data_IF_010343074135
#
_entry.id   IF_010343074135
#
_cell.length_a   1.000
_cell.length_b   1.000
_cell.length_c   1.000
_cell.angle_alpha   90.00
_cell.angle_beta   90.00
_cell.angle_gamma   90.00
#
_symmetry.space_group_name_H-M   'P 1'
#
loop_
_entity.id
_entity.type
_entity.pdbx_description
1 polymer ?
#
# COMPACT_ATOMS: atom_id res chain seq x y z
N UNK A 1 7.75 -47.62 -17.37
CA UNK A 1 6.80 -47.05 -16.57
C UNK A 1 6.87 -45.75 -16.34
N UNK A 2 6.84 -44.67 -17.07
CA UNK A 2 7.42 -43.49 -17.14
C UNK A 2 5.77 -42.66 -17.50
N UNK A 3 5.41 -42.00 -16.56
CA UNK A 3 4.70 -40.81 -16.42
C UNK A 3 4.08 -40.82 -14.96
N UNK A 4 3.77 -39.59 -14.38
CA UNK A 4 3.84 -38.21 -15.90
C UNK A 4 4.68 -37.00 -14.40
N UNK A 5 5.21 -36.11 -15.24
CA UNK A 5 5.75 -35.01 -14.94
C UNK A 5 4.79 -34.00 -15.15
N UNK A 6 4.04 -33.91 -14.24
CA UNK A 6 3.15 -32.92 -14.10
C UNK A 6 2.98 -32.34 -12.83
N UNK A 7 3.21 -30.74 -12.13
CA UNK A 7 2.73 -30.01 -12.68
C UNK A 7 1.78 -29.22 -11.43
N UNK A 8 3.11 -28.95 -10.28
CA UNK A 8 2.75 -28.26 -9.53
C UNK A 8 3.84 -27.19 -9.22
N UNK A 9 4.38 -26.48 -9.71
CA UNK A 9 4.72 -25.17 -9.95
C UNK A 9 3.44 -24.34 -9.98
N UNK A 10 3.13 -24.57 -7.89
CA UNK A 10 1.87 -23.90 -7.79
C UNK A 10 2.51 -23.02 -6.99
N UNK A 11 3.20 -21.46 -8.07
CA UNK A 11 3.09 -20.06 -7.55
C UNK A 11 3.60 -20.04 -6.14
N UNK A 12 5.14 -19.91 -6.50
CA UNK A 12 5.92 -18.88 -5.39
C UNK A 12 6.01 -17.86 -6.65
N UNK A 13 4.49 -17.14 -6.47
CA UNK A 13 4.29 -15.52 -6.84
C UNK A 13 5.10 -14.61 -5.55
N UNK A 14 6.33 -14.76 -6.32
CA UNK A 14 7.04 -13.60 -5.39
C UNK A 14 7.09 -12.35 -5.33
N UNK A 15 5.21 -12.18 -4.34
CA UNK A 15 4.87 -11.45 -3.73
C UNK A 15 5.67 -11.41 -2.34
N UNK A 16 6.42 -10.94 -1.89
CA UNK A 16 7.17 -11.14 -0.30
C UNK A 16 5.70 -11.11 0.63
N UNK A 17 5.79 -11.57 1.81
CA UNK A 17 4.77 -12.16 2.36
C UNK A 17 4.11 -11.64 3.39
N UNK A 18 4.83 -9.44 3.06
CA UNK A 18 4.83 -9.03 4.12
C UNK A 18 3.72 -7.38 3.43
N UNK A 19 4.35 -7.53 1.64
CA UNK A 19 3.25 -6.62 0.92
C UNK A 19 1.81 -6.45 1.20
N UNK A 20 1.28 -7.83 1.46
CA UNK A 20 -0.14 -7.53 1.33
C UNK A 20 -0.50 -7.32 2.61
N UNK A 21 0.25 -7.40 4.06
CA UNK A 21 -0.01 -6.80 5.13
C UNK A 21 0.34 -5.02 4.88
N UNK A 22 1.20 -4.83 4.31
CA UNK A 22 1.46 -3.05 4.50
C UNK A 22 0.59 -2.83 3.31
N UNK A 23 0.03 -3.41 2.35
CA UNK A 23 -0.88 -2.63 1.48
C UNK A 23 -1.59 -2.52 2.54
N UNK A 24 -2.60 -3.26 3.60
CA UNK A 24 -3.94 -3.04 4.18
C UNK A 24 -3.62 -2.10 5.06
N UNK A 25 -2.59 -1.78 5.76
CA UNK A 25 -2.52 -0.47 6.66
C UNK A 25 -2.30 0.28 5.84
N UNK A 26 -1.91 0.67 4.08
CA UNK A 26 -1.24 2.06 3.80
C UNK A 26 -2.80 2.07 3.47
N UNK A 27 -3.95 0.95 2.93
CA UNK A 27 -4.86 1.68 3.11
C UNK A 27 -6.11 1.80 4.05
N UNK A 28 -5.56 1.24 5.25
CA UNK A 28 -6.53 1.91 6.55
C UNK A 28 -5.69 3.25 6.64
N UNK A 29 -4.82 3.56 6.56
CA UNK A 29 -4.39 4.94 7.22
C UNK A 29 -5.04 6.26 5.44
N UNK A 30 -4.74 5.54 4.69
CA UNK A 30 -5.50 6.30 3.28
C UNK A 30 -6.72 6.73 3.77
N UNK A 31 -7.55 5.80 4.14
CA UNK A 31 -9.16 5.30 4.41
C UNK A 31 -9.17 7.13 5.25
N UNK A 32 -8.72 6.50 6.78
CA UNK A 32 -8.41 7.76 7.56
C UNK A 32 -8.21 9.00 7.48
N UNK A 33 -7.23 9.41 6.88
CA UNK A 33 -7.09 10.41 5.96
C UNK A 33 -7.77 11.24 5.23
N UNK A 34 -8.39 10.48 4.41
CA UNK A 34 -9.82 10.83 3.95
C UNK A 34 -11.01 11.23 4.13
N UNK A 35 -11.14 10.33 4.89
CA UNK A 35 -12.80 10.40 5.97
C UNK A 35 -12.63 11.37 7.31
N UNK A 36 -11.47 11.10 7.73
CA UNK A 36 -11.25 11.77 9.21
C UNK A 36 -10.24 13.15 8.95
N UNK A 37 -9.92 13.31 7.46
CA UNK A 37 -8.32 14.57 7.63
C UNK A 37 -7.18 14.49 8.34
N UNK A 38 -6.83 13.23 8.83
CA UNK A 38 -5.88 13.17 10.10
C UNK A 38 -5.02 12.03 9.22
N UNK A 39 -3.35 12.87 9.72
CA UNK A 39 -2.05 12.29 9.11
C UNK A 39 -2.21 11.27 10.02
N UNK A 40 -0.96 9.69 9.22
CA UNK A 40 -1.36 8.10 9.66
C UNK A 40 0.29 8.12 10.61
N UNK A 41 -0.29 7.27 11.84
CA UNK A 41 0.60 7.00 12.73
C UNK A 41 1.68 6.54 12.30
N UNK A 42 2.77 7.29 13.15
CA UNK A 42 4.28 6.90 13.01
C UNK A 42 4.42 5.48 12.84
N UNK A 43 3.77 4.28 13.67
CA UNK A 43 4.08 3.30 14.19
C UNK A 43 3.07 2.34 13.15
N UNK A 44 2.92 3.02 11.99
CA UNK A 44 2.00 2.06 10.66
C UNK A 44 3.15 1.17 9.98
N UNK A 45 4.16 0.91 10.51
CA UNK A 45 5.18 0.31 9.82
C UNK A 45 5.64 0.32 8.09
N UNK A 46 5.01 1.53 7.68
CA UNK A 46 4.74 2.40 6.38
C UNK A 46 6.46 3.28 5.99
N UNK A 47 6.55 3.40 5.11
CA UNK A 47 8.12 3.63 4.60
C UNK A 47 7.50 5.21 4.72
N UNK A 48 8.86 5.97 5.01
CA UNK A 48 8.33 7.46 5.17
C UNK A 48 8.05 8.41 4.37
N UNK A 49 7.87 8.02 2.90
CA UNK A 49 7.73 8.57 2.07
C UNK A 49 6.00 8.20 1.65
N UNK A 50 5.82 7.21 1.76
CA UNK A 50 4.19 6.35 1.98
C UNK A 50 3.44 7.45 2.85
N UNK A 51 3.95 7.21 4.25
CA UNK A 51 3.61 8.12 5.25
C UNK A 51 3.16 9.60 5.15
N UNK A 52 4.55 10.79 4.46
CA UNK A 52 4.46 12.04 3.77
C UNK A 52 3.27 12.00 2.79
N UNK A 53 2.89 11.06 1.80
CA UNK A 53 1.99 11.13 1.20
C UNK A 53 0.69 10.85 1.54
N UNK A 54 0.45 10.46 2.46
CA UNK A 54 -1.09 10.05 3.24
C UNK A 54 -1.21 11.36 4.01
N UNK A 55 0.07 11.87 4.76
CA UNK A 55 -0.24 13.16 5.36
C UNK A 55 -0.54 14.71 4.33
N UNK A 56 -0.03 14.75 3.55
CA UNK A 56 -0.24 15.49 2.29
C UNK A 56 -1.95 15.02 1.92
N UNK A 57 -2.30 13.86 1.44
CA UNK A 57 -4.02 13.97 1.14
C UNK A 57 -4.47 14.24 3.01
N UNK A 58 -3.94 13.98 4.16
CA UNK A 58 -4.87 14.07 5.00
C UNK A 58 -4.87 16.00 5.15
N UNK A 59 -4.12 16.54 4.65
CA UNK A 59 -3.96 18.36 5.03
C UNK A 59 -4.70 18.92 3.66
N UNK A 60 -5.02 18.09 2.59
CA UNK A 60 -6.22 18.71 1.90
C UNK A 60 -7.40 18.20 1.86
N UNK A 61 -7.88 17.43 3.19
CA UNK A 61 -8.68 17.23 3.16
C UNK A 61 -9.80 18.20 3.55
N UNK A 62 -11.10 18.40 3.34
CA UNK A 62 -11.58 17.56 2.40
C UNK A 62 -12.00 17.65 1.01
N UNK A 63 -10.90 18.37 0.26
CA UNK A 63 -11.16 18.53 -0.89
C UNK A 63 -9.56 17.50 -1.69
N UNK A 64 -9.20 16.44 -1.14
CA UNK A 64 -8.29 15.79 -1.49
C UNK A 64 -8.55 15.02 -2.78
N UNK A 65 -7.76 15.75 -3.94
CA UNK A 65 -7.52 14.93 -5.86
C UNK A 65 -7.34 14.07 -6.23
N UNK A 66 -8.17 13.00 -6.31
CA UNK A 66 -7.74 12.13 -6.57
C UNK A 66 -6.54 11.75 -7.71
N UNK A 67 -5.78 12.96 -7.92
CA UNK A 67 -4.25 13.16 -8.43
C UNK A 67 -3.49 12.89 -7.76
N UNK A 68 -3.37 13.65 -6.35
CA UNK A 68 -2.96 13.29 -4.80
C UNK A 68 -3.14 11.84 -4.44
N UNK A 69 -4.67 11.36 -4.46
CA UNK A 69 -4.82 9.97 -4.12
C UNK A 69 -3.84 8.61 -4.98
N UNK A 70 -3.72 9.11 -6.26
CA UNK A 70 -2.94 8.46 -7.03
C UNK A 70 -1.24 8.79 -7.11
N UNK A 71 -0.91 9.85 -6.40
CA UNK A 71 0.43 9.91 -6.60
C UNK A 71 0.70 9.65 -4.78
N UNK A 72 -0.30 9.19 -4.21
CA UNK A 72 0.33 8.28 -2.56
C UNK A 72 0.08 7.04 -3.13
N UNK A 73 -0.33 6.27 -4.12
CA UNK A 73 -0.57 4.87 -4.51
C UNK A 73 1.05 4.86 -4.87
N UNK A 74 1.55 5.22 -6.34
CA UNK A 74 2.60 5.44 -6.95
C UNK A 74 3.68 5.37 -6.14
N UNK A 75 3.66 6.59 -4.85
CA UNK A 75 4.66 6.85 -3.91
C UNK A 75 4.91 5.02 -3.40
N UNK A 76 3.39 4.64 -2.54
CA UNK A 76 3.70 3.45 -2.01
C UNK A 76 4.44 1.85 -2.68
N UNK A 77 4.15 2.46 -4.21
CA UNK A 77 4.66 1.15 -5.10
C UNK A 77 6.10 1.18 -5.31
N UNK A 78 6.44 2.66 -5.06
CA UNK A 78 8.25 2.72 -5.32
C UNK A 78 9.09 2.39 -4.71
N UNK A 79 8.16 2.56 -3.36
CA UNK A 79 8.55 2.44 -2.07
C UNK A 79 8.86 1.03 -1.33
N UNK A 80 8.00 0.22 -1.99
CA UNK A 80 7.58 -1.07 -1.32
C UNK A 80 7.23 -1.94 -2.22
N UNK A 81 7.28 -1.77 -3.78
CA UNK A 81 7.46 -2.60 -4.59
C UNK A 81 8.57 -3.47 -5.33
#
# INVERSE_FOLDING_TARGET
MFAGRLDRLSHSSGVDPLLPALRQRFQTALNTALVVGRPPECATDLGPRTLAAVALIAAEHPDASAQIIAAAYDTFLDEHG
#
